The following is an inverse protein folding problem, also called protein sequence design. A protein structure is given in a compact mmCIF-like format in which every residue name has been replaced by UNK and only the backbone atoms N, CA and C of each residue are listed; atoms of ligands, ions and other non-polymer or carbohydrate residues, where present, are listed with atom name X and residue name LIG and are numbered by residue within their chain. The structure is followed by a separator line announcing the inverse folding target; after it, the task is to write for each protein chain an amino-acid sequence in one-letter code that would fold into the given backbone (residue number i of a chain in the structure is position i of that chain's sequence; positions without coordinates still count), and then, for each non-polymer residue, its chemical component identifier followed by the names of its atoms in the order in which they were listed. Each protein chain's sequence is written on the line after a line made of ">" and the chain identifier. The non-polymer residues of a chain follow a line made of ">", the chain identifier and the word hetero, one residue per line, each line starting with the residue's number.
data_IF_071337327712
#
_entry.id   IF_071337327712
#
_cell.length_a   1.000
_cell.length_b   1.000
_cell.length_c   1.000
_cell.angle_alpha   90.00
_cell.angle_beta   90.00
_cell.angle_gamma   90.00
#
_symmetry.space_group_name_H-M   'P 1'
#
loop_
_entity.id
_entity.type
_entity.pdbx_description
1 polymer ?
#
# COMPACT_ATOMS: atom_id res chain seq x y z
N UNK A 1 20.41 4.81 -14.71
CA UNK A 1 18.78 3.71 -14.22
C UNK A 1 19.36 2.72 -15.51
N UNK A 2 18.37 2.08 -15.39
CA UNK A 2 18.49 0.32 -15.45
C UNK A 2 17.67 0.72 -16.75
N UNK A 3 17.03 1.30 -17.05
CA UNK A 3 15.91 1.73 -18.06
C UNK A 3 15.95 3.21 -19.14
N UNK A 4 15.96 3.46 -19.74
CA UNK A 4 15.87 4.70 -20.55
C UNK A 4 14.25 5.48 -20.42
N UNK A 5 13.13 4.51 -19.61
CA UNK A 5 12.07 4.91 -19.57
C UNK A 5 11.62 6.39 -18.52
N UNK A 6 10.81 7.04 -18.71
CA UNK A 6 10.98 8.22 -18.33
C UNK A 6 9.37 8.00 -17.42
N UNK A 7 9.38 8.38 -15.73
CA UNK A 7 8.53 7.94 -14.95
C UNK A 7 7.05 8.95 -15.19
N UNK A 8 5.60 8.92 -15.19
CA UNK A 8 4.84 9.85 -14.92
C UNK A 8 4.31 8.88 -13.96
N UNK A 9 4.01 10.02 -12.70
CA UNK A 9 3.68 9.75 -11.28
C UNK A 9 2.27 10.77 -11.61
N UNK A 10 1.27 9.50 -11.08
CA UNK A 10 -0.39 9.49 -11.33
C UNK A 10 -0.42 10.05 -9.68
N UNK A 11 -0.96 10.98 -9.01
CA UNK A 11 -1.28 11.43 -7.96
C UNK A 11 -2.77 10.52 -7.35
N UNK A 12 -2.84 9.71 -7.02
CA UNK A 12 -3.97 9.34 -5.88
C UNK A 12 -4.57 10.01 -4.98
N UNK A 13 -6.14 10.34 -5.49
CA UNK A 13 -6.88 11.36 -4.64
C UNK A 13 -8.06 10.99 -4.38
N UNK A 14 -8.41 11.49 -2.87
CA UNK A 14 -9.74 11.00 -2.69
C UNK A 14 -11.52 11.12 -3.45
N UNK A 15 -11.09 11.70 -4.41
CA UNK A 15 -12.27 12.25 -4.78
C UNK A 15 -12.19 10.74 -6.13
N UNK A 16 -10.88 10.02 -6.56
CA UNK A 16 -11.07 9.03 -6.78
C UNK A 16 -11.07 7.35 -6.25
N UNK A 17 -11.60 7.99 -4.83
CA UNK A 17 -10.90 6.37 -3.38
C UNK A 17 -9.47 5.95 -3.74
N UNK A 18 -8.56 6.84 -4.26
CA UNK A 18 -7.51 6.38 -4.59
C UNK A 18 -7.00 6.01 -6.18
N UNK A 19 -7.72 5.41 -6.30
CA UNK A 19 -7.99 4.86 -7.73
C UNK A 19 -7.11 5.38 -8.66
N UNK A 20 -6.21 4.80 -9.96
CA UNK A 20 -5.85 5.42 -10.76
C UNK A 20 -6.64 5.16 -12.18
N UNK A 21 -7.24 6.84 -12.31
CA UNK A 21 -7.83 6.54 -13.78
C UNK A 21 -7.05 6.95 -14.90
N UNK A 22 -6.74 5.95 -15.52
CA UNK A 22 -5.59 5.33 -16.76
C UNK A 22 -6.20 6.34 -17.80
N UNK A 23 -7.79 6.12 -18.08
CA UNK A 23 -8.37 7.40 -19.11
C UNK A 23 -7.87 9.06 -18.82
N UNK A 24 -7.83 9.14 -17.81
CA UNK A 24 -7.70 10.88 -17.45
C UNK A 24 -5.67 11.24 -18.08
N UNK A 25 -5.62 10.07 -17.93
CA UNK A 25 -3.69 10.39 -18.70
C UNK A 25 -4.16 10.99 -19.83
N UNK A 26 -3.46 12.55 -19.65
CA UNK A 26 -2.46 13.02 -21.46
C UNK A 26 -2.61 12.47 -22.36
N UNK A 27 -2.88 12.67 -23.64
CA UNK A 27 -2.92 11.55 -24.95
C UNK A 27 -1.19 11.51 -25.12
N UNK A 28 -0.08 12.58 -24.62
CA UNK A 28 0.96 12.59 -25.04
C UNK A 28 1.49 11.61 -24.03
N UNK A 29 1.30 11.49 -22.85
CA UNK A 29 1.57 10.28 -21.86
C UNK A 29 1.14 8.92 -22.08
N UNK A 30 -0.17 8.95 -22.71
CA UNK A 30 -0.86 7.30 -22.79
C UNK A 30 -0.17 6.98 -23.91
N UNK A 31 0.10 7.79 -24.80
CA UNK A 31 0.73 7.07 -26.63
C UNK A 31 1.75 6.44 -26.09
N UNK A 32 2.88 7.08 -25.02
CA UNK A 32 4.19 6.56 -24.60
C UNK A 32 4.17 5.73 -23.88
N UNK A 33 3.04 5.45 -23.10
CA UNK A 33 3.23 4.36 -21.68
C UNK A 33 3.52 3.24 -21.88
N UNK A 34 4.58 2.35 -21.66
CA UNK A 34 4.68 0.98 -21.81
C UNK A 34 4.35 0.34 -20.77
N UNK A 35 4.80 0.80 -19.18
CA UNK A 35 4.36 0.03 -18.35
C UNK A 35 3.24 1.12 -17.28
N UNK A 36 2.35 -0.16 -16.66
CA UNK A 36 1.62 0.68 -15.83
C UNK A 36 1.82 0.37 -14.20
N UNK A 37 1.82 0.46 -13.55
CA UNK A 37 2.60 -0.03 -12.06
C UNK A 37 1.67 0.66 -10.94
N UNK A 38 0.36 -0.77 -10.67
CA UNK A 38 -0.81 -0.21 -9.59
C UNK A 38 -0.13 -1.54 -8.23
N UNK A 39 -0.82 -0.67 -7.34
CA UNK A 39 -0.42 -1.57 -5.72
C UNK A 39 -1.84 -1.39 -5.10
N UNK A 40 -2.83 -2.55 -5.19
CA UNK A 40 -3.83 -2.50 -4.41
C UNK A 40 -4.22 -4.05 -3.91
N UNK A 41 -4.31 -4.18 -2.60
CA UNK A 41 -4.63 -2.81 -1.36
C UNK A 41 -3.52 -2.05 -1.38
N UNK A 42 -3.60 -0.83 -1.45
CA UNK A 42 -2.77 -0.16 -1.19
C UNK A 42 -2.00 0.44 -0.37
N UNK A 43 -0.52 0.56 -0.35
CA UNK A 43 0.23 1.57 0.41
C UNK A 43 0.88 2.98 -0.09
N UNK A 44 0.48 3.71 0.47
CA UNK A 44 -0.13 4.08 1.88
C UNK A 44 -1.48 4.52 2.16
N UNK A 45 -2.34 4.39 1.05
CA UNK A 45 -4.10 4.89 0.83
C UNK A 45 -5.13 4.19 1.40
N UNK A 46 -4.39 2.69 1.58
CA UNK A 46 -5.15 1.50 2.16
C UNK A 46 -6.38 1.18 1.35
N UNK A 47 -6.27 1.54 0.20
CA UNK A 47 -7.50 1.82 -1.14
C UNK A 47 -7.61 0.24 -1.72
N UNK A 48 -8.90 -0.45 -1.59
CA UNK A 48 -9.21 -1.32 -2.54
C UNK A 48 -9.31 -1.27 -4.37
N UNK A 49 -8.97 -1.99 -5.01
CA UNK A 49 -9.43 -2.17 -6.51
C UNK A 49 -10.18 -3.08 -6.50
N UNK A 50 -11.82 -2.70 -6.65
CA UNK A 50 -13.24 -3.22 -7.25
C UNK A 50 -12.66 -3.96 -8.56
N UNK A 51 -13.69 -5.07 -8.74
CA UNK A 51 -13.39 -6.21 -9.58
C UNK A 51 -13.56 -5.24 -10.95
N UNK A 52 -14.66 -4.59 -11.55
CA UNK A 52 -15.24 -4.04 -12.24
C UNK A 52 -14.23 -2.55 -12.88
N UNK A 53 -12.99 -1.99 -12.06
CA UNK A 53 -12.15 -1.44 -12.15
C UNK A 53 -11.06 -2.45 -12.38
N UNK A 54 -10.51 -3.22 -12.19
CA UNK A 54 -9.54 -4.25 -13.06
C UNK A 54 -10.00 -4.62 -14.00
N UNK A 55 -11.05 -4.94 -14.36
CA UNK A 55 -11.45 -4.95 -15.45
C UNK A 55 -11.21 -3.87 -16.80
N UNK A 56 -11.58 -2.42 -16.28
CA UNK A 56 -11.57 -1.76 -17.17
C UNK A 56 -9.83 -1.37 -16.88
N UNK A 57 -8.38 -1.42 -16.29
CA UNK A 57 -7.64 -1.50 -16.52
C UNK A 57 -7.08 -2.47 -17.50
N UNK A 58 -7.50 -3.71 -17.30
CA UNK A 58 -6.89 -4.94 -17.68
C UNK A 58 -7.11 -4.36 -19.10
N UNK A 59 -8.54 -3.88 -20.04
CA UNK A 59 -8.64 -3.59 -21.48
C UNK A 59 -8.27 -2.64 -21.53
N UNK A 60 -8.12 -1.38 -21.42
CA UNK A 60 -7.15 -0.06 -21.37
C UNK A 60 -5.24 -0.41 -21.48
N UNK A 61 -4.68 -1.88 -21.28
CA UNK A 61 -4.07 -2.24 -20.95
C UNK A 61 -3.94 -3.03 -21.89
N UNK A 62 -4.36 -3.79 -22.28
CA UNK A 62 -4.67 -5.10 -23.77
C UNK A 62 -4.91 -3.75 -24.87
N UNK A 63 -5.46 -3.44 -24.87
CA UNK A 63 -5.73 -2.05 -26.00
C UNK A 63 -5.19 -1.02 -26.48
N UNK A 64 -3.62 -1.07 -26.19
CA UNK A 64 -2.82 -0.72 -26.23
C UNK A 64 -1.42 -0.57 -25.73
N UNK A 65 -0.92 -2.17 -25.74
CA UNK A 65 0.07 -3.03 -25.77
C UNK A 65 1.13 -2.19 -24.62
N UNK A 66 0.16 -2.09 -23.02
CA UNK A 66 0.96 -1.93 -22.03
C UNK A 66 1.23 -3.10 -21.00
N UNK A 67 2.22 -3.24 -20.44
CA UNK A 67 2.47 -4.16 -19.54
C UNK A 67 1.60 -3.12 -18.35
N UNK A 68 1.10 -4.53 -17.60
CA UNK A 68 0.43 -4.44 -15.82
C UNK A 68 1.36 -4.88 -15.13
N UNK A 69 2.04 -4.00 -14.35
CA UNK A 69 2.31 -4.33 -13.37
C UNK A 69 1.46 -4.46 -11.73
N UNK A 70 1.19 -5.43 -11.64
CA UNK A 70 0.49 -5.08 -10.32
C UNK A 70 1.15 -5.92 -8.73
N UNK A 71 0.85 -5.24 -8.10
CA UNK A 71 1.58 -5.39 -6.91
C UNK A 71 0.80 -5.21 -5.96
N UNK A 72 0.43 -6.99 -5.44
CA UNK A 72 -0.66 -7.56 -4.93
C UNK A 72 0.02 -7.74 -3.44
N UNK A 73 1.18 -7.44 -2.74
CA UNK A 73 1.56 -7.43 -1.30
C UNK A 73 0.95 -7.91 -0.12
N UNK A 74 -0.47 -7.27 -0.19
CA UNK A 74 -1.67 -7.47 1.01
C UNK A 74 -2.79 -8.49 0.57
N UNK A 75 -2.44 -9.31 -0.07
CA UNK A 75 -3.84 -9.87 -0.86
C UNK A 75 -4.09 -10.81 0.65
N UNK A 76 -3.32 -10.86 1.68
CA UNK A 76 -3.84 -12.28 2.46
C UNK A 76 -3.80 -11.27 3.66
N UNK A 77 -4.00 -10.05 3.87
CA UNK A 77 -3.74 -8.77 5.15
C UNK A 77 -5.32 -8.09 4.66
N UNK A 78 -6.09 -8.91 4.46
CA UNK A 78 -7.64 -8.88 4.56
C UNK A 78 -8.74 -8.64 5.55
N UNK A 79 -9.47 -8.06 5.71
CA UNK A 79 -10.35 -8.10 6.52
C UNK A 79 -11.70 -8.30 6.69
N UNK A 80 -12.68 -8.32 7.48
CA UNK A 80 -14.67 -8.94 7.46
C UNK A 80 -15.10 -9.22 6.15
N UNK A 81 -14.13 -9.98 5.56
CA UNK A 81 -14.90 -11.27 4.46
C UNK A 81 -14.68 -10.67 3.31
N UNK A 82 -13.42 -9.65 3.09
CA UNK A 82 -12.66 -9.06 1.84
C UNK A 82 -11.84 -10.06 1.20
N UNK A 83 -12.01 -10.31 0.28
CA UNK A 83 -10.91 -11.17 -0.72
C UNK A 83 -10.47 -9.77 -1.46
N UNK A 84 -9.08 -9.76 -1.86
CA UNK A 84 -8.62 -9.16 -2.35
C UNK A 84 -8.68 -10.07 -3.62
N UNK A 85 -9.06 -9.28 -4.75
CA UNK A 85 -8.82 -10.32 -6.34
C UNK A 85 -7.25 -10.16 -6.38
N UNK A 86 -6.86 -11.52 -7.35
CA UNK A 86 -5.62 -11.70 -8.11
C UNK A 86 -6.43 -10.76 -9.41
N UNK A 87 -5.16 -10.44 -9.97
CA UNK A 87 -5.26 -9.63 -11.52
C UNK A 87 -5.52 -10.50 -12.27
N UNK A 88 -5.06 -12.13 -12.37
CA UNK A 88 -4.99 -13.52 -13.16
C UNK A 88 -6.65 -13.14 -12.87
N UNK A 89 -7.62 -12.94 -12.34
CA UNK A 89 -9.29 -13.76 -12.35
C UNK A 89 -9.84 -12.44 -13.30
N UNK A 90 -9.10 -11.77 -13.55
CA UNK A 90 -10.15 -10.61 -14.53
C UNK A 90 -9.13 -11.11 -16.31
N UNK A 91 -10.40 -11.38 -16.92
CA UNK A 91 -10.17 -11.97 -18.98
C UNK A 91 -9.41 -10.99 -19.19
N UNK A 92 -8.76 -11.89 -19.76
CA UNK A 92 -7.54 -10.87 -20.76
C UNK A 92 -6.23 -10.82 -19.83
N UNK A 93 -6.19 -11.01 -18.44
CA UNK A 93 -4.98 -10.41 -17.69
C UNK A 93 -4.25 -11.03 -18.11
N UNK A 94 -3.64 -12.16 -18.45
CA UNK A 94 -2.72 -13.12 -18.85
C UNK A 94 -1.66 -12.82 -19.93
N UNK A 95 -2.38 -11.78 -20.93
CA UNK A 95 -1.57 -11.52 -22.06
C UNK A 95 -1.00 -10.17 -21.89
N UNK A 96 -1.16 -10.00 -20.76
CA UNK A 96 -0.53 -7.85 -20.11
C UNK A 96 -0.04 -7.60 -19.00
N UNK A 97 -0.44 -8.85 -17.67
CA UNK A 97 0.09 -8.81 -16.37
C UNK A 97 1.23 -9.62 -15.77
N UNK A 98 1.79 -8.87 -14.80
CA UNK A 98 2.80 -9.31 -14.07
C UNK A 98 2.05 -9.30 -12.31
N UNK A 99 1.69 -10.11 -11.74
CA UNK A 99 1.45 -9.85 -10.31
C UNK A 99 2.86 -10.69 -9.66
N UNK A 100 3.12 -9.27 -8.49
CA UNK A 100 4.01 -9.70 -7.62
C UNK A 100 2.93 -9.62 -5.95
N UNK A 101 3.40 -10.55 -5.37
CA UNK A 101 3.68 -11.54 -4.22
C UNK A 101 4.78 -10.97 -3.31
N UNK A 102 4.17 -11.16 -1.69
CA UNK A 102 5.34 -11.17 -0.75
C UNK A 102 5.33 -11.95 0.34
N UNK A 103 5.86 -12.40 0.44
CA UNK A 103 6.19 -13.43 2.23
C UNK A 103 6.22 -12.36 3.44
N UNK A 104 6.58 -10.81 3.10
CA UNK A 104 6.82 -9.84 4.18
C UNK A 104 5.63 -9.54 5.05
N UNK A 105 4.52 -9.85 4.50
CA UNK A 105 3.25 -9.00 4.93
C UNK A 105 2.43 -10.36 5.56
N UNK A 106 2.40 -11.16 4.94
CA UNK A 106 1.26 -12.68 4.80
C UNK A 106 2.07 -13.50 5.90
N UNK A 107 3.33 -13.66 5.98
CA UNK A 107 3.95 -14.53 7.11
C UNK A 107 4.67 -13.25 7.99
N UNK A 108 4.42 -12.17 7.98
CA UNK A 108 5.16 -11.14 8.89
C UNK A 108 6.87 -11.50 8.58
N UNK A 109 7.56 -12.00 7.50
CA UNK A 109 9.03 -12.32 6.86
C UNK A 109 9.69 -11.06 6.43
N UNK A 110 9.43 -10.15 6.46
CA UNK A 110 9.62 -8.32 6.32
C UNK A 110 11.30 -8.31 6.03
N UNK A 111 12.58 -9.06 6.69
CA UNK A 111 13.63 -8.97 7.32
C UNK A 111 13.98 -10.29 6.22
N UNK A 112 13.65 -11.48 5.65
CA UNK A 112 13.99 -12.46 5.15
C UNK A 112 13.88 -11.91 3.61
N UNK A 113 13.39 -10.96 2.99
CA UNK A 113 13.81 -10.33 1.21
C UNK A 113 13.25 -11.29 0.69
N UNK A 114 11.86 -12.08 0.42
CA UNK A 114 11.78 -12.74 -0.34
C UNK A 114 9.91 -12.82 -0.92
N UNK A 115 9.80 -12.78 -1.74
CA UNK A 115 8.48 -12.86 -2.74
C UNK A 115 8.58 -13.36 -4.20
N UNK A 116 7.41 -13.42 -4.73
CA UNK A 116 7.50 -14.40 -5.87
C UNK A 116 6.79 -13.36 -6.69
N UNK A 117 6.75 -13.61 -8.64
CA UNK A 117 6.13 -12.89 -9.71
C UNK A 117 5.25 -14.15 -9.94
N UNK A 118 4.21 -13.78 -10.93
CA UNK A 118 3.62 -14.82 -11.58
C UNK A 118 2.72 -14.08 -12.78
N UNK A 119 3.25 -14.63 -14.16
CA UNK A 119 3.10 -13.91 -15.59
C UNK A 119 2.92 -14.79 -16.49
N UNK A 120 2.47 -14.82 -17.61
CA UNK A 120 3.01 -16.07 -18.80
C UNK A 120 4.44 -15.63 -18.68
N UNK A 121 4.90 -16.96 -19.82
CA UNK A 121 6.24 -17.40 -19.46
C UNK A 121 7.30 -16.11 -19.75
N UNK A 122 6.79 -15.80 -21.31
CA UNK A 122 7.63 -14.82 -21.85
C UNK A 122 7.91 -13.09 -21.01
N UNK A 123 6.80 -12.96 -20.17
CA UNK A 123 7.35 -11.76 -19.13
C UNK A 123 8.15 -12.47 -18.07
N UNK A 124 7.53 -13.42 -17.47
CA UNK A 124 8.61 -14.12 -16.32
C UNK A 124 9.73 -14.23 -16.98
N UNK A 125 10.27 -14.96 -18.37
CA UNK A 125 11.53 -14.88 -18.46
C UNK A 125 12.11 -13.08 -18.60
N UNK A 126 11.67 -12.46 -19.33
CA UNK A 126 12.62 -11.61 -19.20
C UNK A 126 12.55 -10.54 -18.02
N UNK A 127 11.72 -10.94 -16.68
CA UNK A 127 12.14 -10.67 -15.46
C UNK A 127 13.31 -11.41 -15.00
N UNK A 128 13.29 -12.55 -14.87
CA UNK A 128 14.54 -13.75 -15.09
C UNK A 128 15.58 -13.13 -15.53
N UNK A 129 15.57 -12.97 -17.19
CA UNK A 129 16.87 -12.49 -17.56
C UNK A 129 17.52 -11.24 -16.74
N UNK A 130 17.00 -10.23 -16.51
CA UNK A 130 16.74 -8.79 -16.25
C UNK A 130 17.71 -8.83 -14.55
N UNK A 131 17.11 -9.87 -14.03
CA UNK A 131 17.19 -10.71 -12.83
C UNK A 131 18.66 -11.09 -12.44
N UNK A 132 19.11 -11.58 -13.31
CA UNK A 132 20.16 -12.30 -13.16
C UNK A 132 21.53 -11.13 -13.05
N UNK A 133 21.50 -9.82 -13.72
CA UNK A 133 22.29 -8.88 -13.57
C UNK A 133 22.29 -8.05 -12.50
N UNK A 134 21.01 -7.98 -11.45
CA UNK A 134 21.09 -7.44 -10.33
C UNK A 134 21.54 -8.12 -9.35
N UNK A 135 20.97 -9.29 -9.22
CA UNK A 135 21.52 -9.98 -8.09
C UNK A 135 21.58 -11.64 -8.79
N UNK A 136 22.25 -12.75 -7.73
CA UNK A 136 22.37 -13.86 -8.06
C UNK A 136 21.28 -14.88 -7.49
N UNK A 137 20.52 -14.50 -7.19
CA UNK A 137 19.13 -14.47 -6.86
C UNK A 137 18.63 -14.96 -5.28
N UNK A 138 17.70 -15.00 -4.39
CA UNK A 138 17.25 -15.25 -3.00
C UNK A 138 18.44 -16.34 -2.69
N UNK A 139 18.58 -16.59 -1.24
CA UNK A 139 19.69 -18.23 -0.88
C UNK A 139 18.42 -18.69 -0.64
N UNK A 140 19.30 -19.96 -1.25
CA UNK A 140 18.15 -21.35 -0.92
C UNK A 140 17.89 -21.35 0.22
N UNK A 141 18.13 -21.20 1.40
CA UNK A 141 17.41 -21.35 2.49
C UNK A 141 16.34 -20.39 3.26
N UNK A 142 16.39 -19.17 2.62
CA UNK A 142 15.17 -17.89 2.47
C UNK A 142 13.96 -18.83 1.85
N UNK A 143 14.69 -19.53 0.56
CA UNK A 143 13.08 -19.98 -0.56
C UNK A 143 12.72 -21.00 0.15
N UNK A 144 13.43 -22.00 0.84
CA UNK A 144 13.04 -23.05 1.32
C UNK A 144 11.92 -22.66 2.47
N UNK A 145 12.36 -22.15 3.23
CA UNK A 145 11.64 -21.17 4.39
C UNK A 145 9.95 -20.76 4.09
N UNK A 146 10.35 -19.99 2.82
CA UNK A 146 9.29 -19.28 1.66
C UNK A 146 8.44 -20.84 1.53
N UNK A 147 8.82 -21.64 0.80
CA UNK A 147 8.09 -22.93 0.58
C UNK A 147 6.84 -23.47 2.29
N UNK A 148 8.25 -23.77 3.07
CA UNK A 148 7.19 -23.96 4.37
C UNK A 148 6.33 -22.81 4.74
N UNK A 149 6.41 -21.58 4.82
CA UNK A 149 5.42 -20.80 4.72
C UNK A 149 4.09 -21.16 3.33
N UNK A 150 4.33 -21.03 2.83
CA UNK A 150 3.51 -21.12 1.98
C UNK A 150 2.47 -22.53 2.45
N UNK A 151 2.98 -23.58 2.62
CA UNK A 151 2.41 -24.72 2.99
C UNK A 151 1.21 -24.65 5.04
N UNK A 152 2.18 -23.96 5.27
CA UNK A 152 1.68 -23.32 6.40
C UNK A 152 0.35 -22.76 6.31
N UNK A 153 0.03 -22.07 5.14
CA UNK A 153 -1.34 -21.07 5.12
C UNK A 153 -2.22 -21.10 6.45
N UNK A 154 -2.88 -22.28 6.13
CA UNK A 154 -4.32 -22.41 6.77
C UNK A 154 -3.89 -22.52 8.29
N UNK A 155 -2.69 -22.79 8.83
CA UNK A 155 -2.29 -22.86 9.98
C UNK A 155 -2.09 -21.12 10.75
N UNK A 156 -1.05 -20.77 9.78
CA UNK A 156 -0.81 -19.80 10.36
C UNK A 156 -1.49 -18.14 10.23
N UNK A 157 -2.37 -18.36 9.23
CA UNK A 157 -2.30 -17.04 7.92
C UNK A 157 -3.74 -16.35 9.00
N UNK A 158 -4.80 -17.46 9.29
CA UNK A 158 -5.97 -16.80 9.97
C UNK A 158 -5.63 -16.11 10.98
N UNK A 159 -5.21 -16.92 11.91
CA UNK A 159 -4.57 -16.25 13.52
C UNK A 159 -3.74 -15.26 12.99
N UNK A 160 -3.01 -15.12 12.62
CA UNK A 160 -2.31 -13.36 11.94
C UNK A 160 -3.66 -11.95 11.48
N UNK A 161 -4.33 -13.03 10.47
CA UNK A 161 -5.28 -11.93 10.44
C UNK A 161 -6.25 -11.83 11.40
N UNK A 162 -6.23 -12.21 12.03
CA UNK A 162 -7.27 -11.76 13.25
C UNK A 162 -6.45 -11.05 14.33
N UNK A 163 -5.12 -11.38 14.45
CA UNK A 163 -4.02 -10.79 15.25
C UNK A 163 -4.14 -9.26 14.43
N UNK A 164 -4.34 -9.29 13.48
CA UNK A 164 -3.86 -7.48 12.81
C UNK A 164 -5.35 -6.95 12.79
N UNK A 165 -6.29 -7.64 12.96
CA UNK A 165 -7.88 -7.19 12.69
C UNK A 165 -8.06 -6.70 14.10
N UNK A 166 -7.56 -7.02 15.30
CA UNK A 166 -8.13 -6.60 16.82
C UNK A 166 -7.23 -5.33 16.59
N UNK A 167 -6.02 -5.04 16.38
CA UNK A 167 -5.21 -4.14 15.89
C UNK A 167 -5.64 -2.87 15.59
N UNK A 168 -6.46 -3.34 14.15
CA UNK A 168 -6.76 -2.30 13.56
C UNK A 168 -8.03 -1.62 14.17
N UNK A 169 -8.78 -2.88 14.55
CA UNK A 169 -9.94 -1.93 15.42
C UNK A 169 -9.77 -1.21 16.76
N UNK A 170 -8.75 -1.61 17.40
CA UNK A 170 -8.24 -0.60 18.78
C UNK A 170 -7.53 0.21 17.80
N UNK A 171 -7.05 0.90 16.87
CA UNK A 171 -6.07 1.58 16.40
C UNK A 171 -7.30 2.11 15.55
N UNK A 172 -8.56 2.39 15.44
CA UNK A 172 -9.52 2.99 14.49
C UNK A 172 -10.16 3.83 15.77
N UNK A 173 -10.21 2.95 16.76
CA UNK A 173 -11.03 3.64 17.73
C UNK A 173 -10.15 4.84 18.30
N UNK A 174 -9.23 3.82 19.19
CA UNK A 174 -8.33 4.79 19.80
C UNK A 174 -8.02 6.44 18.90
N UNK A 175 -7.57 6.87 17.46
CA UNK A 175 -7.18 7.71 16.81
C UNK A 175 -8.81 8.29 16.42
N UNK A 176 -9.45 7.99 16.61
CA UNK A 176 -11.11 8.66 16.39
C UNK A 176 -11.23 9.17 17.54
N UNK A 177 -11.53 8.30 18.86
CA UNK A 177 -11.07 9.03 20.36
C UNK A 177 -10.62 10.53 20.39
N UNK A 178 -9.48 10.02 19.91
CA UNK A 178 -7.89 11.41 19.88
C UNK A 178 -8.47 12.64 18.86
N UNK A 179 -9.60 12.60 18.27
CA UNK A 179 -10.32 13.66 17.42
C UNK A 179 -9.65 13.53 15.76
N UNK A 180 -9.05 12.25 15.17
CA UNK A 180 -8.70 12.26 14.18
C UNK A 180 -10.50 11.61 12.93
N UNK A 181 -10.30 12.01 11.82
CA UNK A 181 -11.06 11.07 11.03
C UNK A 181 -10.87 10.13 10.23
N UNK A 182 -11.06 8.71 10.77
CA UNK A 182 -10.64 7.76 10.63
C UNK A 182 -11.30 6.59 9.92
N UNK A 183 -10.66 6.40 8.33
CA UNK A 183 -11.68 4.64 8.01
C UNK A 183 -10.86 4.00 8.32
N UNK A 184 -11.90 2.72 8.53
CA UNK A 184 -11.52 1.55 8.50
C UNK A 184 -10.84 0.72 7.80
N UNK A 185 -9.98 0.45 7.43
CA UNK A 185 -9.53 -0.04 6.09
C UNK A 185 -9.73 -1.98 5.67
N UNK A 186 -10.38 -2.16 4.60
CA UNK A 186 -10.26 -3.30 4.28
C UNK A 186 -9.61 -4.32 4.14
N UNK A 187 -8.20 -3.94 4.39
CA UNK A 187 -7.44 -4.73 3.95
C UNK A 187 -5.79 -3.70 4.32
N UNK A 188 -4.81 -4.15 4.44
CA UNK A 188 -2.94 -4.20 4.61
C UNK A 188 -3.40 -3.73 6.50
N UNK A 189 -1.61 -3.27 6.46
CA UNK A 189 -1.57 -3.20 8.08
C UNK A 189 -1.56 -1.60 8.25
N UNK A 190 -2.35 -0.67 7.72
CA UNK A 190 -2.05 0.85 8.24
C UNK A 190 -3.73 1.75 8.19
N UNK A 191 -3.01 2.62 8.69
CA UNK A 191 -4.04 4.16 9.02
C UNK A 191 -3.34 4.97 7.79
N UNK A 192 -4.40 5.45 7.20
CA UNK A 192 -4.48 6.25 6.36
C UNK A 192 -5.19 7.68 6.61
N UNK A 193 -4.24 8.82 7.58
CA UNK A 193 -5.21 9.55 8.59
C UNK A 193 -5.08 10.91 8.08
N UNK A 194 -6.07 11.50 7.54
CA UNK A 194 -6.36 13.18 7.42
C UNK A 194 -5.87 13.66 7.97
N UNK A 195 -5.25 15.07 8.16
CA UNK A 195 -5.15 16.09 8.79
C UNK A 195 -6.15 17.15 8.76
N UNK A 196 -6.95 18.01 9.16
CA UNK A 196 -7.13 19.15 9.12
C UNK A 196 -6.17 20.16 8.28
N UNK A 197 -7.50 20.90 7.48
CA UNK A 197 -6.78 21.98 6.18
C UNK A 197 -5.84 22.68 7.01
N UNK A 198 -4.60 23.05 6.42
CA UNK A 198 -3.49 23.66 6.61
C UNK A 198 -2.61 23.48 7.57
N UNK A 199 -2.77 22.27 8.04
CA UNK A 199 -1.88 21.11 8.87
C UNK A 199 -0.58 20.65 8.22
N UNK A 200 0.43 21.10 7.58
CA UNK A 200 1.53 20.39 6.75
C UNK A 200 2.07 19.24 7.16
N UNK A 201 1.34 17.96 6.75
CA UNK A 201 2.31 16.43 6.96
C UNK A 201 3.21 16.49 7.28
N UNK A 202 4.41 17.11 6.91
CA UNK A 202 5.69 17.27 7.81
C UNK A 202 6.07 17.58 9.18
N UNK A 203 5.07 19.16 9.12
CA UNK A 203 5.71 19.81 10.19
C UNK A 203 4.79 18.86 11.49
N UNK A 204 3.51 18.13 11.06
CA UNK A 204 3.01 17.78 11.74
C UNK A 204 3.64 15.84 12.45
N UNK A 205 4.58 15.62 11.30
CA UNK A 205 5.34 14.78 12.02
C UNK A 205 6.60 14.70 12.57
N UNK A 206 6.81 15.74 12.71
CA UNK A 206 8.37 16.72 13.66
C UNK A 206 8.10 16.95 14.53
N UNK A 207 6.27 17.08 14.78
CA UNK A 207 5.99 18.16 16.27
C UNK A 207 5.61 16.62 16.92
N UNK A 208 5.51 15.72 16.15
CA UNK A 208 5.15 14.27 17.07
C UNK A 208 6.36 13.36 17.85
N UNK A 209 7.11 13.42 16.84
CA UNK A 209 8.68 13.14 17.39
C UNK A 209 9.13 13.83 18.15
N UNK A 210 9.34 15.39 18.31
CA UNK A 210 9.86 16.31 18.94
C UNK A 210 9.07 16.15 20.44
N UNK A 211 8.35 16.68 20.14
CA UNK A 211 6.64 16.66 21.68
C UNK A 211 6.69 15.27 22.67
N UNK A 212 6.33 14.34 21.70
CA UNK A 212 5.75 12.88 21.96
C UNK A 212 6.17 11.80 21.68
N UNK A 213 7.94 12.29 20.83
CA UNK A 213 8.74 10.42 20.60
C UNK A 213 7.84 9.76 20.11
N UNK A 214 6.75 10.13 18.79
CA UNK A 214 6.05 9.10 18.49
C UNK A 214 6.62 9.52 16.68
N UNK A 215 6.89 8.17 16.22
CA UNK A 215 7.46 8.69 14.92
C UNK A 215 5.83 7.95 13.87
N UNK A 216 5.95 8.98 13.09
CA UNK A 216 4.26 8.82 12.07
C UNK A 216 5.59 8.89 10.67
N UNK A 217 4.51 8.25 9.52
CA UNK A 217 5.13 8.87 8.30
C UNK A 217 4.27 9.93 7.54
N UNK A 218 4.66 10.71 7.12
CA UNK A 218 3.86 12.28 6.61
C UNK A 218 4.27 11.61 5.04
N UNK A 219 2.22 12.67 4.78
CA UNK A 219 2.20 12.13 3.71
C UNK A 219 2.68 12.23 2.30
N UNK A 220 3.27 14.11 2.54
CA UNK A 220 4.05 14.17 1.59
C UNK A 220 5.41 13.41 1.40
N UNK A 221 5.74 12.52 2.02
CA UNK A 221 6.86 11.35 2.16
C UNK A 221 6.78 10.26 0.87
N UNK A 222 5.03 10.30 0.45
CA UNK A 222 4.76 9.54 -0.67
C UNK A 222 4.75 10.31 -1.83
N UNK A 223 4.50 11.54 -1.89
CA UNK A 223 4.85 12.42 -2.91
C UNK A 223 3.94 13.27 -3.21
N UNK A 224 3.59 14.33 -3.63
CA UNK A 224 2.60 15.24 -3.65
C UNK A 224 1.30 15.31 -3.42
N UNK A 225 0.68 14.02 -3.67
CA UNK A 225 -0.45 13.46 -3.82
C UNK A 225 -1.24 13.42 -2.54
N UNK A 226 -0.21 12.70 -1.66
CA UNK A 226 -0.18 12.53 -0.13
C UNK A 226 0.08 13.63 0.80
N UNK A 227 0.05 14.93 0.86
CA UNK A 227 -0.37 16.07 1.53
C UNK A 227 -1.27 16.41 2.21
N UNK A 228 -1.61 16.59 3.52
CA UNK A 228 -2.82 16.48 4.37
C UNK A 228 -2.93 15.43 5.08
N UNK A 229 -1.86 14.47 4.75
CA UNK A 229 -2.40 12.89 5.09
C UNK A 229 -1.12 12.48 6.05
N UNK A 230 -0.94 11.12 7.17
CA UNK A 230 0.23 10.89 7.73
C UNK A 230 -0.35 9.48 7.70
N UNK A 231 0.78 8.68 7.69
CA UNK A 231 0.12 7.42 7.54
C UNK A 231 0.98 6.34 9.36
N UNK A 232 -0.02 5.22 9.38
CA UNK A 232 0.49 4.97 11.07
C UNK A 232 0.50 3.40 10.50
N UNK A 233 1.01 2.61 11.40
CA UNK A 233 0.97 1.25 11.06
C UNK A 233 0.71 0.17 12.10
N UNK A 234 -0.53 -0.60 12.21
CA UNK A 234 -0.94 -1.09 13.25
C UNK A 234 -0.04 -2.39 13.82
N UNK A 235 0.90 -2.09 13.68
CA UNK A 235 2.22 -3.73 13.81
C UNK A 235 2.03 -4.05 15.46
N UNK A 236 2.08 -2.82 16.35
CA UNK A 236 2.28 -2.98 17.50
C UNK A 236 0.65 -3.41 18.48
N UNK A 237 1.33 -4.13 19.66
CA UNK A 237 -0.10 -4.11 20.18
C UNK A 237 -1.26 -2.91 21.04
N UNK A 238 -2.89 -2.91 20.68
CA UNK A 238 -3.25 -2.23 21.00
C UNK A 238 -3.67 -1.50 22.42
N UNK A 239 -2.57 -1.51 23.77
CA UNK A 239 -2.07 -1.00 24.22
C UNK A 239 -1.33 0.72 23.63
N UNK A 240 -0.27 -0.12 22.74
CA UNK A 240 0.80 1.17 22.22
C UNK A 240 -0.09 1.72 21.24
N UNK A 241 -0.73 1.33 20.28
CA UNK A 241 -1.52 2.03 19.41
C UNK A 241 -2.76 3.33 20.06
N UNK A 242 -3.17 2.84 21.45
CA UNK A 242 -3.97 3.58 22.01
C UNK A 242 -3.18 5.16 22.85
N UNK A 243 -2.48 4.88 23.11
CA UNK A 243 -0.91 5.40 23.55
C UNK A 243 -0.85 6.48 22.35
N UNK A 244 -0.33 5.78 21.29
CA UNK A 244 0.08 6.46 19.77
C UNK A 244 -0.79 7.48 19.55
N UNK A 245 -2.31 7.45 19.61
CA UNK A 245 -3.60 8.02 19.72
C UNK A 245 -4.01 9.26 19.90
N UNK A 246 -3.66 8.74 21.45
CA UNK A 246 -3.42 9.87 22.55
C UNK A 246 -2.47 11.17 22.33
N UNK A 247 -1.34 10.61 22.59
CA UNK A 247 0.11 11.51 21.82
C UNK A 247 -0.25 12.29 20.91
N UNK A 248 -0.86 11.96 19.84
CA UNK A 248 -1.31 12.46 18.41
C UNK A 248 -1.98 13.38 18.59
N UNK A 249 -3.42 13.17 19.17
CA UNK A 249 -4.49 13.91 19.32
C UNK A 249 -3.93 15.28 19.98
N UNK A 250 -2.61 14.84 21.36
CA UNK A 250 -2.55 16.34 22.01
C UNK A 250 -1.51 17.57 20.89
N UNK A 251 -0.59 16.57 19.88
CA UNK A 251 -0.04 17.25 18.85
C UNK A 251 -0.86 18.62 18.14
N UNK A 252 -2.19 17.01 17.60
CA UNK A 252 -2.90 17.89 16.97
C UNK A 252 -3.74 19.47 17.50
N UNK A 253 -4.27 18.94 18.70
CA UNK A 253 -4.85 20.31 19.27
C UNK A 253 -4.08 21.44 19.43
N UNK A 254 -2.53 21.38 20.01
CA UNK A 254 -1.88 22.27 19.80
C UNK A 254 -1.84 23.29 18.80
N UNK A 255 -1.88 22.50 17.61
CA UNK A 255 -1.56 22.94 16.20
C UNK A 255 -2.72 23.70 15.68
N UNK A 256 -3.83 23.22 16.12
CA UNK A 256 -5.29 23.82 15.26
C UNK A 256 -5.62 24.93 16.37
N UNK A 257 -4.90 24.85 18.06
CA UNK A 257 -4.89 26.42 18.76
C UNK A 257 -4.07 27.09 17.89
N UNK A 258 -3.05 26.78 17.77
CA UNK A 258 -1.58 28.31 17.55
C UNK A 258 -2.41 28.83 16.05
N UNK A 259 -3.27 27.94 15.32
CA UNK A 259 -3.42 29.00 13.96
C UNK A 259 -4.89 29.50 14.23
N UNK A 260 -5.63 28.99 15.21
CA UNK A 260 -6.90 30.04 15.50
C UNK A 260 -6.62 31.13 16.18
N UNK A 261 -5.28 31.25 16.67
CA UNK A 261 -5.01 32.30 17.47
C UNK A 261 -3.86 33.63 16.31
N UNK A 262 -3.96 32.73 15.13
CA UNK A 262 -2.97 33.27 14.45
C UNK A 262 -3.73 33.83 13.04
N UNK A 263 -4.75 33.85 13.19
CA UNK A 263 -5.70 34.00 11.64
C UNK A 263 -7.12 34.83 12.57
#
# INVERSE_FOLDING_TARGET
>A
MLSDATPHVYPLRPRTNFLVELEELPEDVASRTRVVYLNYPNNPTTAIAPRDYLERVVRYCRARDILLVFDNAYSELAFDGYVPPSIFEIDGAREVAIEFHSLSKTYNMTGWRCGWAVAKPEIAGALAKVKTFIDTGTYMGIQAAGVAAIESWGDFVPGNVAIFRERRDAAVAAFAAAGFTVTSPAATMYLWIPLPEGIASKAFADRLMDEEGLIVLPGSGFGAGGEGFFRISFIVPPARLAEAAQRAGRVLAHMTEERQRAG
#
